data_IF_329294217016
#
_entry.id   IF_329294217016
#
_cell.length_a   1.000
_cell.length_b   1.000
_cell.length_c   1.000
_cell.angle_alpha   90.00
_cell.angle_beta   90.00
_cell.angle_gamma   90.00
#
_symmetry.space_group_name_H-M   'P 1'
#
loop_
_entity.id
_entity.type
_entity.pdbx_description
1 polymer ?
#
# COMPACT_ATOMS: atom_id res chain seq x y z
N UNK A 1 4.50 21.03 -1.13
CA UNK A 1 4.11 19.52 -1.13
C UNK A 1 3.05 19.52 -0.47
N UNK A 2 2.02 19.42 -0.36
CA UNK A 2 0.78 19.24 0.08
C UNK A 2 0.52 17.54 0.74
N UNK A 3 0.81 17.13 2.28
CA UNK A 3 0.83 16.02 2.30
C UNK A 3 -0.41 15.38 2.22
N UNK A 4 -0.98 14.06 1.33
CA UNK A 4 -1.86 14.01 0.82
C UNK A 4 -2.22 12.43 1.73
N UNK A 5 -3.05 12.50 2.89
CA UNK A 5 -3.26 11.74 3.84
C UNK A 5 -4.58 10.96 3.50
N UNK A 6 -4.38 9.54 3.59
CA UNK A 6 -5.17 8.30 3.45
C UNK A 6 -5.45 8.28 4.77
N UNK A 7 -6.70 8.34 5.59
CA UNK A 7 -7.56 7.55 6.66
C UNK A 7 -7.94 6.30 6.16
N UNK A 8 -7.58 5.39 6.80
CA UNK A 8 -8.25 4.08 6.98
C UNK A 8 -8.58 3.76 8.22
N UNK A 9 -9.96 3.17 7.90
CA UNK A 9 -10.74 2.99 9.47
C UNK A 9 -10.29 1.52 9.56
N UNK A 10 -9.20 1.13 10.50
CA UNK A 10 -8.35 0.22 11.37
C UNK A 10 -9.37 -0.49 12.54
N UNK A 11 -9.50 -1.66 12.75
CA UNK A 11 -9.44 -1.83 13.99
C UNK A 11 -8.62 -1.18 15.51
N UNK A 12 -8.82 -1.07 16.94
CA UNK A 12 -8.34 -0.55 17.34
C UNK A 12 -7.52 -1.05 18.49
N UNK A 13 -7.57 -2.61 18.24
CA UNK A 13 -6.44 -3.87 18.44
C UNK A 13 -5.38 -3.52 17.45
N UNK A 14 -4.88 -3.30 16.45
CA UNK A 14 -4.64 -2.97 15.38
C UNK A 14 -3.71 -2.02 15.64
N UNK A 15 -4.34 -0.60 15.70
CA UNK A 15 -3.49 0.60 16.04
C UNK A 15 -2.78 0.20 17.24
N UNK A 16 -2.74 -0.09 18.39
CA UNK A 16 -1.91 -0.55 19.76
C UNK A 16 -1.18 -1.38 19.11
N UNK A 17 -1.20 -2.36 18.65
CA UNK A 17 -0.42 -3.14 18.34
C UNK A 17 0.99 -2.91 17.58
N UNK A 18 0.66 -1.87 16.55
CA UNK A 18 1.50 -1.08 15.56
C UNK A 18 2.06 0.21 16.53
N UNK A 19 1.53 0.46 17.13
CA UNK A 19 2.15 1.71 17.98
C UNK A 19 3.35 1.61 19.25
N UNK A 20 2.67 0.02 19.67
CA UNK A 20 3.83 -0.59 20.59
C UNK A 20 5.15 -1.02 19.92
N UNK A 21 5.16 -1.73 18.40
CA UNK A 21 6.23 -2.13 17.96
C UNK A 21 7.11 -0.85 17.41
N UNK A 22 6.45 -0.24 16.73
CA UNK A 22 6.86 1.45 15.97
C UNK A 22 7.60 2.19 17.47
N UNK A 23 7.12 1.92 18.61
CA UNK A 23 7.85 2.63 20.20
C UNK A 23 9.00 1.42 20.53
N UNK A 24 9.26 0.52 20.22
CA UNK A 24 10.06 -0.21 20.83
C UNK A 24 11.32 -0.52 19.58
N UNK A 25 10.99 0.21 18.54
CA UNK A 25 12.09 0.35 17.10
C UNK A 25 12.20 1.39 17.16
N UNK A 26 12.02 2.79 18.14
CA UNK A 26 12.06 3.73 17.98
C UNK A 26 11.35 5.03 16.54
N UNK A 27 11.00 4.23 15.88
CA UNK A 27 10.18 4.88 14.89
C UNK A 27 8.91 5.15 14.43
N UNK A 28 8.51 6.05 13.46
CA UNK A 28 6.93 6.23 13.49
C UNK A 28 6.27 4.82 13.14
N UNK A 29 4.81 5.25 13.33
CA UNK A 29 3.68 3.81 12.71
C UNK A 29 4.10 4.04 11.31
N UNK A 30 3.90 5.38 10.31
CA UNK A 30 4.04 5.53 9.03
C UNK A 30 5.34 5.11 8.58
N UNK A 31 6.55 5.19 9.12
CA UNK A 31 7.60 4.37 8.53
C UNK A 31 7.70 2.89 9.35
N UNK A 32 6.61 2.06 9.99
CA UNK A 32 6.48 0.70 10.21
C UNK A 32 5.90 0.40 8.87
N UNK A 33 4.96 0.68 8.58
CA UNK A 33 4.34 0.46 7.31
C UNK A 33 4.91 0.61 6.00
N UNK A 34 5.79 1.87 5.68
CA UNK A 34 6.52 1.77 5.01
C UNK A 34 7.47 0.62 4.45
N UNK A 35 8.10 0.49 5.73
CA UNK A 35 9.37 -0.65 5.68
C UNK A 35 8.46 -2.00 5.79
N UNK A 36 7.25 -2.43 6.12
CA UNK A 36 6.34 -3.49 5.39
C UNK A 36 6.21 -3.78 4.27
N UNK A 37 5.53 -2.45 3.71
CA UNK A 37 5.44 -2.39 2.20
C UNK A 37 6.56 -2.72 1.45
N UNK A 38 7.74 -2.24 1.23
CA UNK A 38 9.15 -2.48 0.96
C UNK A 38 9.56 -3.89 1.18
N UNK A 39 9.17 -4.88 2.41
CA UNK A 39 10.01 -6.22 2.46
C UNK A 39 8.69 -7.50 1.78
N UNK A 40 7.80 -6.97 2.02
CA UNK A 40 6.98 -7.87 0.82
C UNK A 40 7.52 -7.45 -0.81
N UNK A 41 8.10 -8.92 -1.17
CA UNK A 41 8.34 -9.37 -2.83
C UNK A 41 7.24 -9.15 -3.15
N UNK A 42 6.75 -8.02 -4.61
CA UNK A 42 5.51 -8.56 -4.99
C UNK A 42 5.61 -9.38 -5.50
N UNK A 43 4.53 -10.19 -5.59
CA UNK A 43 4.26 -11.51 -6.78
C UNK A 43 4.27 -10.90 -7.76
N UNK A 44 5.09 -11.37 -8.91
CA UNK A 44 5.03 -10.83 -10.35
C UNK A 44 3.74 -11.42 -10.94
N UNK A 45 3.01 -12.03 -10.73
CA UNK A 45 1.69 -11.86 -10.53
C UNK A 45 0.72 -11.56 -9.42
N UNK A 46 -0.05 -10.49 -9.07
CA UNK A 46 -0.92 -10.31 -7.95
C UNK A 46 -2.60 -10.91 -8.87
N UNK A 47 -2.98 -12.00 -8.43
CA UNK A 47 -4.49 -12.52 -8.69
C UNK A 47 -4.94 -12.34 -7.63
N UNK A 48 -6.45 -11.70 -7.70
CA UNK A 48 -6.72 -11.59 -6.46
C UNK A 48 -7.97 -12.90 -6.19
N UNK A 49 -8.20 -13.19 -5.07
CA UNK A 49 -8.44 -13.98 -4.58
C UNK A 49 -10.21 -14.03 -5.12
N UNK A 50 -10.75 -15.44 -5.97
CA UNK A 50 -11.95 -15.10 -5.91
C UNK A 50 -13.00 -15.04 -4.59
N UNK A 51 -14.04 -14.06 -4.79
CA UNK A 51 -15.35 -13.50 -3.77
C UNK A 51 -14.24 -12.30 -2.98
N UNK A 52 -13.23 -12.06 -3.15
CA UNK A 52 -12.73 -10.92 -2.85
C UNK A 52 -13.29 -9.64 -3.00
N UNK A 53 -13.37 -8.58 -2.07
CA UNK A 53 -13.32 -7.35 -2.57
C UNK A 53 -12.62 -6.57 -3.09
N UNK A 54 -11.26 -7.19 -3.39
CA UNK A 54 -10.05 -6.56 -4.50
C UNK A 54 -10.82 -7.47 -5.81
N UNK A 55 -10.74 -8.25 -6.16
CA UNK A 55 -11.78 -8.70 -7.42
C UNK A 55 -12.72 -8.46 -7.76
N UNK A 56 -13.81 -7.94 -7.01
CA UNK A 56 -14.95 -7.13 -7.12
C UNK A 56 -14.76 -5.57 -7.07
N UNK A 57 -13.79 -4.99 -6.70
CA UNK A 57 -13.43 -3.67 -7.05
C UNK A 57 -12.69 -3.57 -8.72
N UNK A 58 -11.70 -4.65 -8.70
CA UNK A 58 -10.93 -4.98 -10.15
C UNK A 58 -12.08 -5.44 -11.25
N UNK A 59 -13.35 -6.06 -10.86
CA UNK A 59 -14.32 -6.30 -11.49
C UNK A 59 -15.11 -5.17 -12.06
N UNK A 60 -15.09 -4.30 -11.04
CA UNK A 60 -16.03 -2.86 -11.21
C UNK A 60 -15.11 -2.30 -12.59
N UNK A 61 -14.19 -1.92 -13.03
CA UNK A 61 -13.33 -1.62 -13.30
C UNK A 61 -14.08 -1.72 -14.96
N UNK A 62 -14.39 -1.14 -16.00
CA UNK A 62 -14.33 -1.16 -17.14
C UNK A 62 -13.51 -1.51 -17.81
N UNK A 63 -13.93 -2.66 -18.72
CA UNK A 63 -12.26 -3.32 -19.35
C UNK A 63 -11.23 -2.06 -20.17
N UNK A 64 -12.02 -1.40 -21.13
CA UNK A 64 -11.67 -0.39 -21.45
C UNK A 64 -10.50 0.62 -20.55
N UNK A 65 -10.31 0.27 -19.39
CA UNK A 65 -9.30 1.05 -18.48
C UNK A 65 -8.82 0.16 -17.58
N UNK A 66 -8.88 -1.37 -17.75
CA UNK A 66 -7.95 -2.18 -17.25
C UNK A 66 -6.90 -1.99 -18.41
N UNK A 67 -5.83 -1.39 -17.17
CA UNK A 67 -4.28 -1.64 -18.18
C UNK A 67 -3.69 -3.00 -17.73
N UNK A 68 -3.54 -3.57 -18.75
CA UNK A 68 -2.93 -5.24 -18.99
C UNK A 68 -1.22 -4.39 -18.74
N UNK A 69 -0.77 -3.57 -18.69
CA UNK A 69 1.20 -3.65 -18.63
C UNK A 69 1.07 -2.59 -17.48
N UNK A 70 0.29 -2.39 -16.34
CA UNK A 70 1.04 -2.30 -15.00
C UNK A 70 2.30 -2.34 -14.76
N UNK A 71 3.16 -1.65 -14.89
CA UNK A 71 4.50 -1.48 -13.83
C UNK A 71 4.57 -0.89 -12.66
N UNK A 72 3.80 -1.77 -11.79
CA UNK A 72 3.93 -1.27 -10.46
C UNK A 72 4.64 -0.92 -9.50
N UNK A 73 6.28 -1.20 -9.84
CA UNK A 73 7.30 -1.25 -9.52
C UNK A 73 7.78 0.39 -9.68
N UNK A 74 7.45 0.82 -11.02
CA UNK A 74 7.65 1.88 -11.91
C UNK A 74 6.95 3.71 -11.01
N UNK A 75 5.51 3.03 -10.71
CA UNK A 75 4.62 3.89 -10.39
C UNK A 75 4.94 3.92 -8.80
N UNK A 76 5.41 2.70 -8.01
CA UNK A 76 5.98 2.93 -6.96
C UNK A 76 7.58 3.85 -6.45
N UNK A 77 7.82 3.66 -7.43
CA UNK A 77 9.53 4.06 -7.44
C UNK A 77 8.96 5.62 -7.67
N UNK A 78 8.30 6.06 -8.62
CA UNK A 78 8.11 7.64 -9.38
C UNK A 78 7.15 8.38 -8.38
N UNK A 79 6.53 7.52 -7.61
CA UNK A 79 5.43 8.22 -5.99
C UNK A 79 6.76 8.55 -5.11
N UNK A 80 7.61 7.42 -4.73
CA UNK A 80 8.44 7.60 -3.69
C UNK A 80 9.75 9.18 -3.78
N UNK A 81 10.05 8.61 -5.36
CA UNK A 81 11.21 9.44 -5.84
C UNK A 81 10.71 11.01 -5.55
N UNK A 82 9.21 11.29 -5.72
CA UNK A 82 7.96 12.97 -5.62
C UNK A 82 7.90 12.97 -4.29
N UNK A 83 8.22 11.91 -3.41
CA UNK A 83 7.67 12.57 -2.17
C UNK A 83 8.98 12.74 -1.24
N UNK A 84 10.25 12.08 -1.85
CA UNK A 84 11.48 12.48 -0.91
C UNK A 84 12.64 12.96 -1.33
N UNK A 85 12.18 13.76 -2.53
CA UNK A 85 13.03 14.00 -3.34
C UNK A 85 14.81 13.21 -3.38
N UNK A 86 14.71 11.97 -3.74
CA UNK A 86 15.35 11.09 -4.09
C UNK A 86 15.86 11.34 -5.68
#
# INVERSE_FOLDING_TARGET
MSKKTLNLTIEESIKVRAKRIAKSRGISVSQLVEQAIIREEDPEEFTPEPGSGVEQLMNAIPESQKLDNYNYKKLKLEALRKKYDL
#
